data_IF_127415674207
#
_entry.id   IF_127415674207
#
_cell.length_a   1.000
_cell.length_b   1.000
_cell.length_c   1.000
_cell.angle_alpha   90.00
_cell.angle_beta   90.00
_cell.angle_gamma   90.00
#
_symmetry.space_group_name_H-M   'P 1'
#
loop_
_entity.id
_entity.type
_entity.pdbx_description
1 polymer ?
#
# COMPACT_ATOMS: atom_id res chain seq x y z
N UNK A 1 -23.19 12.28 15.58
CA UNK A 1 -22.38 13.20 14.87
C UNK A 1 -21.23 13.13 16.20
N UNK A 2 -20.90 12.15 16.75
CA UNK A 2 -19.83 12.35 17.81
C UNK A 2 -18.89 11.21 17.37
N UNK A 3 -18.42 11.61 16.40
CA UNK A 3 -16.80 11.07 15.58
C UNK A 3 -16.08 12.42 15.93
N UNK A 4 -14.50 11.84 16.62
CA UNK A 4 -13.52 12.93 16.76
C UNK A 4 -13.05 13.53 15.49
N UNK A 5 -12.76 14.80 14.83
CA UNK A 5 -12.13 15.11 13.77
C UNK A 5 -11.13 14.76 13.30
N UNK A 6 -10.36 13.52 14.03
CA UNK A 6 -9.22 12.96 13.72
C UNK A 6 -9.52 11.57 14.62
N UNK A 7 -9.16 10.13 13.33
CA UNK A 7 -9.15 8.43 13.72
C UNK A 7 -7.55 8.40 13.93
N UNK A 8 -7.46 7.78 15.07
CA UNK A 8 -5.66 6.86 14.73
C UNK A 8 -6.12 5.46 15.08
N UNK A 9 -5.74 4.68 14.12
CA UNK A 9 -5.43 3.71 13.66
C UNK A 9 -3.95 2.87 14.51
N UNK A 10 -3.80 2.53 15.36
CA UNK A 10 -2.53 1.94 16.19
C UNK A 10 -2.80 0.12 16.17
N UNK A 11 -1.43 -0.19 15.98
CA UNK A 11 -1.35 -1.82 16.11
C UNK A 11 -1.01 -1.66 18.10
N UNK A 12 -1.08 -2.98 18.24
CA UNK A 12 -0.49 -3.21 19.59
C UNK A 12 1.29 -3.51 19.81
N UNK A 13 1.30 -2.95 20.97
CA UNK A 13 3.16 -2.64 20.63
C UNK A 13 3.78 -1.38 19.81
N UNK A 14 5.01 -1.40 19.98
CA UNK A 14 5.77 -0.60 18.98
C UNK A 14 6.24 -1.30 17.86
N UNK A 15 5.55 -0.69 16.43
CA UNK A 15 6.18 -1.44 15.56
C UNK A 15 7.45 -0.57 14.56
N UNK A 16 8.34 -1.27 14.65
CA UNK A 16 9.87 -0.75 14.03
C UNK A 16 9.83 0.28 12.46
N UNK A 17 8.69 0.30 12.03
CA UNK A 17 8.87 1.30 11.41
C UNK A 17 8.63 2.97 12.00
N UNK A 18 8.40 2.68 13.46
CA UNK A 18 8.38 4.31 14.52
C UNK A 18 9.85 4.71 14.63
N UNK A 19 10.81 3.55 14.53
CA UNK A 19 12.17 3.97 15.39
C UNK A 19 12.77 4.68 14.18
N UNK A 20 13.58 5.04 15.35
CA UNK A 20 14.92 6.00 14.47
C UNK A 20 15.87 5.39 13.63
N UNK A 21 16.11 5.55 12.54
CA UNK A 21 17.24 5.26 11.78
C UNK A 21 18.17 6.32 11.15
N UNK A 22 19.31 6.12 10.67
CA UNK A 22 20.44 7.06 10.57
C UNK A 22 20.52 8.53 10.16
N UNK A 23 19.33 8.64 9.50
CA UNK A 23 18.49 9.56 8.42
C UNK A 23 17.58 10.26 8.60
N UNK A 24 16.78 9.16 9.61
CA UNK A 24 15.06 9.84 9.95
C UNK A 24 15.00 9.47 11.72
N UNK A 25 13.86 10.65 11.56
CA UNK A 25 13.77 10.67 13.30
C UNK A 25 12.28 9.92 13.48
N UNK A 26 12.56 9.56 14.52
CA UNK A 26 11.30 8.66 14.78
C UNK A 26 10.87 8.61 16.61
N UNK A 27 10.21 7.91 16.99
CA UNK A 27 9.65 7.47 18.49
C UNK A 27 10.08 6.45 19.21
N UNK A 28 10.12 6.20 20.52
CA UNK A 28 10.38 4.97 21.23
C UNK A 28 9.08 4.27 21.52
N UNK A 29 8.05 4.67 21.63
CA UNK A 29 6.52 4.47 22.08
C UNK A 29 5.46 4.68 20.88
N UNK A 30 5.02 4.19 20.44
CA UNK A 30 3.67 4.74 20.26
C UNK A 30 2.73 5.98 20.93
N UNK A 31 2.50 6.03 22.39
CA UNK A 31 2.36 7.11 23.19
C UNK A 31 3.23 8.20 23.03
N UNK A 32 4.27 8.02 22.68
CA UNK A 32 5.34 9.35 22.33
C UNK A 32 5.31 9.96 20.73
N UNK A 33 4.73 8.69 19.95
CA UNK A 33 5.02 9.50 18.70
C UNK A 33 3.10 10.04 18.66
N UNK A 34 2.12 9.54 19.14
CA UNK A 34 0.82 10.17 19.36
C UNK A 34 1.00 11.92 20.12
N UNK A 35 1.57 11.87 21.06
CA UNK A 35 1.86 13.21 21.86
C UNK A 35 2.35 14.38 21.30
N UNK A 36 3.47 14.08 20.03
CA UNK A 36 4.14 14.32 19.12
C UNK A 36 3.14 15.04 18.00
N UNK A 37 2.27 13.94 17.73
CA UNK A 37 1.36 14.52 16.08
C UNK A 37 0.63 14.86 16.83
N UNK A 38 -0.44 14.89 17.53
CA UNK A 38 -1.89 15.18 17.97
C UNK A 38 -1.86 16.58 17.90
N UNK A 39 -1.18 17.44 18.30
CA UNK A 39 -1.18 18.35 18.45
C UNK A 39 -0.94 19.58 17.31
N UNK A 40 -0.36 18.72 16.23
CA UNK A 40 -0.14 19.21 15.02
C UNK A 40 -1.09 19.15 14.28
N UNK A 41 -2.39 18.22 14.40
CA UNK A 41 -3.62 17.72 13.65
C UNK A 41 -4.54 18.92 13.55
N UNK A 42 -4.82 20.17 14.35
CA UNK A 42 -5.66 20.82 14.05
C UNK A 42 -4.90 22.36 12.99
N UNK A 43 -3.63 22.58 12.83
CA UNK A 43 -2.88 23.22 11.95
C UNK A 43 -2.54 22.05 10.16
N UNK A 44 -2.71 21.14 10.47
CA UNK A 44 -2.25 19.98 9.41
C UNK A 44 -3.31 19.83 8.15
N UNK A 45 -3.13 20.41 7.05
CA UNK A 45 -4.05 20.53 5.85
C UNK A 45 -3.93 19.05 5.49
N UNK A 46 -3.22 17.93 5.30
CA UNK A 46 -3.17 16.44 4.71
C UNK A 46 -4.05 15.73 5.50
N UNK A 47 -5.25 15.75 4.88
CA UNK A 47 -6.51 14.09 5.51
C UNK A 47 -5.78 13.02 5.87
N UNK A 48 -4.43 12.84 5.63
CA UNK A 48 -4.01 11.30 5.90
C UNK A 48 -2.92 11.47 6.60
N UNK A 49 -2.27 11.27 7.79
CA UNK A 49 -0.74 10.87 8.64
C UNK A 49 -0.48 9.92 8.80
N UNK A 50 1.20 9.21 8.17
CA UNK A 50 1.03 7.72 7.93
C UNK A 50 2.29 8.28 9.87
N UNK A 51 1.90 6.79 10.82
CA UNK A 51 2.56 6.46 12.19
C UNK A 51 3.61 6.31 12.03
N UNK A 52 4.92 6.89 11.25
CA UNK A 52 6.28 6.21 10.93
C UNK A 52 7.28 7.57 10.84
N UNK A 53 8.67 6.48 11.05
CA UNK A 53 9.33 7.69 11.35
C UNK A 53 9.78 8.67 10.04
N UNK A 54 10.56 9.95 10.27
CA UNK A 54 10.50 11.08 9.27
C UNK A 54 11.53 11.66 8.90
N UNK A 55 11.87 12.76 7.80
CA UNK A 55 12.69 13.43 7.66
C UNK A 55 12.41 14.64 7.59
N UNK A 56 13.11 15.53 7.09
CA UNK A 56 12.58 17.02 7.30
C UNK A 56 11.96 17.31 5.66
N UNK A 57 11.88 16.11 5.29
CA UNK A 57 10.62 15.88 3.93
C UNK A 57 9.24 15.67 4.37
N UNK A 58 9.13 14.97 6.01
CA UNK A 58 7.99 14.65 5.93
C UNK A 58 8.36 13.12 6.57
N UNK A 59 6.97 12.23 6.56
CA UNK A 59 6.81 11.20 6.92
C UNK A 59 7.57 10.03 5.54
N UNK A 60 8.53 9.09 6.13
CA UNK A 60 9.05 7.65 5.45
C UNK A 60 8.03 6.69 5.07
N UNK A 61 8.18 6.64 3.71
CA UNK A 61 6.77 5.74 3.44
C UNK A 61 7.77 4.82 2.83
N UNK A 62 7.20 3.61 2.62
CA UNK A 62 7.81 2.21 1.79
C UNK A 62 7.38 2.46 0.49
N UNK A 63 7.93 1.91 -0.27
CA UNK A 63 7.50 0.69 -1.85
C UNK A 63 8.34 -0.60 -2.15
N UNK A 64 7.35 -1.74 -2.48
CA UNK A 64 7.78 -2.68 -2.66
C UNK A 64 8.94 -2.89 -3.66
N UNK A 65 9.81 -3.27 -3.13
CA UNK A 65 10.87 -3.91 -3.87
C UNK A 65 11.16 -4.13 -5.32
N UNK A 66 10.10 -4.82 -5.70
CA UNK A 66 9.52 -5.12 -7.16
C UNK A 66 8.59 -4.58 -7.96
N UNK A 67 8.66 -3.31 -7.26
CA UNK A 67 8.11 -2.19 -8.31
C UNK A 67 9.43 -1.93 -9.18
N UNK A 68 8.41 -2.29 -10.76
CA UNK A 68 8.93 -1.75 -12.08
C UNK A 68 8.56 -0.91 -12.83
N UNK A 69 7.68 0.21 -11.93
CA UNK A 69 7.60 1.21 -12.73
C UNK A 69 8.27 1.97 -13.51
N UNK A 70 7.92 2.59 -14.44
CA UNK A 70 8.87 3.73 -15.14
C UNK A 70 9.42 4.85 -14.49
N UNK A 71 10.48 4.80 -14.56
CA UNK A 71 11.03 5.72 -13.37
C UNK A 71 10.35 6.93 -13.01
N UNK A 72 9.84 7.47 -12.46
CA UNK A 72 10.02 9.04 -11.09
C UNK A 72 11.49 9.37 -11.78
N UNK A 73 11.22 10.67 -12.04
CA UNK A 73 12.88 11.61 -11.73
C UNK A 73 13.75 11.12 -10.62
N UNK A 74 15.00 11.20 -10.53
CA UNK A 74 16.17 10.77 -9.64
C UNK A 74 15.38 11.61 -8.18
N UNK A 75 15.95 10.80 -7.09
CA UNK A 75 15.07 10.35 -5.89
C UNK A 75 14.88 11.91 -5.05
N UNK A 76 14.04 12.62 -4.50
CA UNK A 76 14.00 13.01 -3.35
C UNK A 76 12.74 12.16 -2.67
N UNK A 77 13.08 10.63 -2.45
CA UNK A 77 12.31 10.15 -2.42
C UNK A 77 12.18 9.83 -0.61
N UNK A 78 11.32 10.38 -0.29
CA UNK A 78 10.87 9.79 1.07
C UNK A 78 10.75 9.05 1.70
N UNK A 79 11.17 7.53 1.19
CA UNK A 79 10.47 6.36 1.39
C UNK A 79 11.60 5.02 1.60
N UNK A 80 11.63 4.14 1.42
CA UNK A 80 12.56 2.70 1.55
C UNK A 80 12.08 1.65 0.52
N UNK A 81 12.61 0.86 0.00
CA UNK A 81 12.00 -0.25 -0.36
C UNK A 81 12.17 -1.19 0.42
N UNK A 82 11.00 -2.17 0.12
CA UNK A 82 10.72 -3.25 1.09
C UNK A 82 10.38 -4.55 0.51
N UNK A 83 11.65 -5.43 0.62
CA UNK A 83 11.52 -6.53 0.10
C UNK A 83 10.44 -7.73 0.52
N UNK A 84 9.34 -8.03 -0.02
CA UNK A 84 8.40 -9.28 0.52
C UNK A 84 8.27 -10.32 -0.14
N UNK A 85 9.05 -10.89 -0.91
CA UNK A 85 9.34 -11.64 -2.55
C UNK A 85 8.65 -12.70 -2.41
N UNK A 86 8.22 -13.28 -1.48
CA UNK A 86 7.36 -14.81 -1.06
C UNK A 86 5.88 -14.69 -1.60
N UNK A 87 5.48 -13.26 -1.42
CA UNK A 87 4.13 -13.60 -2.16
C UNK A 87 3.22 -12.43 -3.41
N UNK A 88 4.29 -12.09 -3.82
CA UNK A 88 4.13 -10.77 -4.98
C UNK A 88 3.11 -9.91 -4.33
N UNK A 89 3.84 -8.98 -3.21
CA UNK A 89 2.53 -8.04 -2.62
C UNK A 89 2.38 -6.79 -3.82
N UNK A 90 3.28 -6.47 -4.27
CA UNK A 90 3.25 -5.42 -5.15
C UNK A 90 2.54 -5.81 -6.84
N UNK A 91 2.51 -6.99 -7.72
CA UNK A 91 1.35 -6.94 -8.29
C UNK A 91 -0.13 -7.21 -7.76
N UNK A 92 0.02 -8.04 -6.47
CA UNK A 92 -1.40 -8.07 -5.54
C UNK A 92 -1.88 -6.61 -5.04
N UNK A 93 -0.96 -5.70 -5.05
CA UNK A 93 -1.52 -4.28 -4.58
C UNK A 93 -2.20 -3.28 -5.60
N UNK A 94 -1.60 -3.69 -6.53
CA UNK A 94 -1.92 -3.43 -8.55
C UNK A 94 -3.36 -3.75 -8.20
N UNK A 95 -3.37 -5.11 -8.42
CA UNK A 95 -4.56 -5.81 -8.57
C UNK A 95 -5.71 -5.11 -7.66
N UNK A 96 -5.15 -5.05 -6.24
CA UNK A 96 -6.23 -4.77 -5.17
C UNK A 96 -6.76 -3.42 -5.42
N UNK A 97 -5.84 -2.00 -6.00
CA UNK A 97 -6.25 -1.01 -6.46
C UNK A 97 -6.93 -0.63 -7.42
N UNK A 98 -7.00 -1.59 -8.89
CA UNK A 98 -7.94 -1.08 -9.76
C UNK A 98 -9.33 -2.04 -9.65
N UNK A 99 -9.10 -2.92 -8.64
CA UNK A 99 -10.71 -3.39 -8.01
C UNK A 99 -11.59 -2.27 -7.29
N UNK A 100 -10.42 -1.39 -6.47
CA UNK A 100 -10.87 -0.58 -5.59
C UNK A 100 -11.19 0.74 -6.30
N UNK A 101 -10.79 1.09 -7.51
CA UNK A 101 -10.98 2.36 -8.05
C UNK A 101 -10.70 2.47 -9.40
N UNK A 102 -10.84 1.04 -10.30
CA UNK A 102 -11.10 0.89 -11.80
C UNK A 102 -9.87 0.93 -12.40
N UNK A 103 -10.17 1.06 -13.80
CA UNK A 103 -9.19 0.92 -14.49
C UNK A 103 -8.49 -0.76 -14.39
N UNK A 104 -7.60 -0.89 -15.12
CA UNK A 104 -6.74 -2.47 -14.91
C UNK A 104 -5.32 -2.87 -13.99
N UNK A 105 -5.23 -4.08 -13.26
CA UNK A 105 -4.08 -3.90 -12.83
C UNK A 105 -2.75 -3.37 -13.24
N UNK A 106 -2.75 -3.30 -14.70
CA UNK A 106 -1.24 -3.38 -15.70
C UNK A 106 -1.04 -1.37 -15.28
N UNK A 107 -2.19 -1.10 -15.58
CA UNK A 107 -2.00 0.60 -15.02
C UNK A 107 -1.96 1.16 -14.17
N UNK A 108 -2.27 0.49 -13.00
CA UNK A 108 -1.72 0.64 -11.57
C UNK A 108 -0.51 0.89 -11.04
N UNK A 109 0.00 2.06 -10.91
CA UNK A 109 1.19 2.27 -10.44
C UNK A 109 1.53 1.71 -9.14
N UNK A 110 2.93 1.38 -8.57
CA UNK A 110 2.96 0.59 -7.32
C UNK A 110 2.86 1.82 -5.97
N UNK A 111 2.11 1.38 -5.41
CA UNK A 111 1.60 1.96 -4.28
C UNK A 111 3.07 2.16 -2.98
N UNK A 112 2.93 3.31 -2.58
CA UNK A 112 3.93 3.88 -1.11
C UNK A 112 3.05 3.92 -0.12
N UNK A 113 3.10 3.13 0.83
CA UNK A 113 2.39 3.22 2.25
C UNK A 113 3.38 2.85 3.11
N UNK A 114 2.61 3.20 4.18
CA UNK A 114 3.17 3.39 6.17
C UNK A 114 2.94 1.79 6.20
N UNK A 115 3.79 0.57 6.55
CA UNK A 115 3.92 -0.44 7.22
C UNK A 115 3.39 -0.21 8.14
N UNK A 116 2.37 -1.37 8.86
CA UNK A 116 2.38 -1.50 9.92
C UNK A 116 0.51 -1.22 10.30
N UNK A 117 0.36 -0.44 9.10
CA UNK A 117 -0.80 -0.67 9.16
C UNK A 117 -1.70 1.11 10.63
N UNK A 118 -0.86 1.90 10.79
CA UNK A 118 -0.49 2.58 11.97
C UNK A 118 -0.55 4.01 11.05
N UNK A 119 -1.23 4.90 11.29
CA UNK A 119 -1.87 6.39 10.59
C UNK A 119 -2.93 7.17 11.29
N UNK A 120 -3.55 8.39 11.38
CA UNK A 120 -4.25 9.22 11.47
C UNK A 120 -4.69 9.36 10.37
N UNK A 121 -6.31 9.51 10.26
CA UNK A 121 -7.06 10.14 9.19
C UNK A 121 -8.16 10.84 10.08
N UNK A 122 -8.35 12.27 8.96
CA UNK A 122 -8.78 13.06 9.34
C UNK A 122 -10.34 12.40 8.99
N UNK A 123 -10.99 12.69 9.92
CA UNK A 123 -12.82 12.63 9.68
C UNK A 123 -13.21 12.49 8.38
N UNK A 124 -13.05 13.54 7.09
CA UNK A 124 -14.07 13.89 6.28
C UNK A 124 -13.27 12.94 5.29
N UNK A 125 -11.71 12.41 5.53
CA UNK A 125 -11.06 11.16 4.26
C UNK A 125 -12.23 9.99 4.88
N UNK A 126 -12.39 9.67 5.93
CA UNK A 126 -13.27 8.48 6.28
C UNK A 126 -14.27 8.87 5.95
N UNK A 127 -15.50 9.56 6.18
CA UNK A 127 -16.80 9.96 5.72
C UNK A 127 -17.19 10.00 4.05
N UNK A 128 -15.64 10.15 3.51
CA UNK A 128 -16.04 10.50 1.89
C UNK A 128 -16.40 9.10 1.19
N UNK A 129 -15.81 8.36 1.80
CA UNK A 129 -15.86 6.81 1.55
C UNK A 129 -17.66 6.19 2.35
N UNK A 130 -18.21 5.36 1.40
CA UNK A 130 -19.64 5.28 1.89
C UNK A 130 -19.46 3.59 2.53
N UNK A 131 -20.81 3.81 3.48
CA UNK A 131 -20.61 2.82 4.68
C UNK A 131 -20.45 1.73 4.16
N UNK A 132 -21.01 0.85 3.09
CA UNK A 132 -20.98 0.12 2.46
C UNK A 132 -19.76 -0.65 1.69
N UNK A 133 -18.69 0.99 1.87
CA UNK A 133 -17.31 0.10 0.84
C UNK A 133 -17.21 -0.57 2.41
N UNK A 134 -16.93 0.39 3.56
CA UNK A 134 -16.17 -0.08 4.76
C UNK A 134 -16.44 -1.60 5.10
N UNK A 135 -18.42 -1.66 5.26
CA UNK A 135 -18.90 -3.23 5.28
C UNK A 135 -17.81 -4.27 4.28
N UNK A 136 -17.96 -4.33 3.18
CA UNK A 136 -17.82 -4.94 2.33
C UNK A 136 -15.85 -5.58 2.50
N UNK A 137 -15.32 -4.08 2.82
CA UNK A 137 -14.00 -4.34 2.98
C UNK A 137 -13.98 -5.36 4.29
N UNK A 138 -14.44 -4.77 5.23
CA UNK A 138 -14.53 -5.84 6.57
C UNK A 138 -14.71 -7.16 6.86
N UNK A 139 -15.83 -7.40 5.37
CA UNK A 139 -16.10 -9.02 5.63
C UNK A 139 -14.87 -9.33 4.19
N UNK A 140 -14.52 -8.56 3.41
CA UNK A 140 -13.12 -9.38 2.41
C UNK A 140 -12.17 -9.59 3.25
N UNK A 141 -11.54 -8.77 4.23
CA UNK A 141 -10.92 -9.23 4.54
C UNK A 141 -10.49 -10.38 5.73
N UNK A 142 -11.97 -10.44 6.45
CA UNK A 142 -12.33 -12.19 7.19
C UNK A 142 -12.19 -12.69 6.21
N UNK A 143 -12.69 -12.80 5.21
CA UNK A 143 -12.66 -14.13 4.46
C UNK A 143 -10.95 -14.27 3.27
N UNK A 144 -10.19 -13.07 3.53
CA UNK A 144 -8.94 -13.31 2.44
C UNK A 144 -7.69 -12.98 3.05
N UNK A 145 -7.97 -13.38 4.15
CA UNK A 145 -6.73 -12.85 5.40
C UNK A 145 -5.83 -14.57 5.66
N UNK A 146 -4.78 -14.00 5.34
CA UNK A 146 -3.62 -12.52 5.73
C UNK A 146 -3.29 -12.29 4.43
N UNK A 147 -3.82 -12.65 3.39
CA UNK A 147 -3.48 -12.04 2.14
C UNK A 147 -4.08 -10.70 2.08
N UNK A 148 -5.00 -10.23 1.84
CA UNK A 148 -5.73 -9.45 1.94
C UNK A 148 -5.76 -8.26 2.66
N UNK A 149 -5.00 -8.18 4.22
CA UNK A 149 -4.44 -7.64 5.28
C UNK A 149 -3.67 -6.80 4.13
N UNK A 150 -2.71 -7.27 4.07
CA UNK A 150 -1.11 -7.17 3.70
C UNK A 150 -0.96 -6.25 1.97
N UNK A 151 -2.37 -6.55 1.43
CA UNK A 151 -2.19 -5.79 0.32
C UNK A 151 -3.31 -4.80 0.30
N UNK A 152 -4.22 -4.66 1.63
CA UNK A 152 -4.75 -3.90 2.08
C UNK A 152 -3.40 -2.36 2.62
N UNK A 153 -2.72 -2.66 3.40
CA UNK A 153 -1.93 -2.32 3.81
C UNK A 153 -1.40 -1.27 2.72
N UNK A 154 -0.80 -1.85 1.59
CA UNK A 154 -0.44 -1.21 0.07
C UNK A 154 -1.57 -0.11 0.08
N UNK A 155 -2.42 -0.45 0.33
CA UNK A 155 -3.21 0.85 -0.97
C UNK A 155 -3.62 1.67 0.05
N UNK A 156 -3.44 1.75 1.72
CA UNK A 156 -4.28 2.53 2.50
C UNK A 156 -4.18 3.89 1.82
N UNK A 157 -2.85 4.12 1.29
CA UNK A 157 -2.56 6.39 1.01
C UNK A 157 -3.83 6.78 0.00
N UNK A 158 -3.85 5.45 -1.23
CA UNK A 158 -5.50 5.39 -1.80
C UNK A 158 -6.54 5.58 -1.46
N UNK A 159 -6.69 4.72 -0.37
CA UNK A 159 -8.14 4.60 0.53
C UNK A 159 -8.68 5.83 1.03
N UNK A 160 -7.82 6.48 1.81
CA UNK A 160 -7.60 7.23 2.97
C UNK A 160 -7.19 8.63 1.98
N UNK A 161 -6.13 8.78 1.35
CA UNK A 161 -5.74 10.29 0.66
C UNK A 161 -6.06 10.67 -0.79
N UNK A 162 -6.77 9.28 -1.41
CA UNK A 162 -7.09 9.85 -2.69
C UNK A 162 -8.81 10.58 -2.44
N UNK A 163 -9.35 11.41 -3.70
CA UNK A 163 -10.37 11.58 -4.65
C UNK A 163 -11.13 10.86 -4.62
N UNK A 164 -10.16 9.66 -5.61
CA UNK A 164 -10.90 8.56 -6.85
C UNK A 164 -12.04 8.04 -6.27
N UNK A 165 -13.21 8.25 -7.03
CA UNK A 165 -14.28 7.45 -6.60
C UNK A 165 -13.75 5.29 -6.07
N UNK A 166 -14.77 4.71 -5.34
CA UNK A 166 -14.30 3.70 -4.77
C UNK A 166 -15.36 2.77 -5.97
N UNK A 167 -15.13 1.83 -6.28
CA UNK A 167 -15.91 0.74 -6.50
C UNK A 167 -16.61 -0.17 -5.48
N UNK A 168 -18.46 0.05 -5.70
CA UNK A 168 -19.21 -1.03 -4.58
C UNK A 168 -19.20 -2.36 -4.83
N UNK A 169 -17.95 -3.09 -5.19
CA UNK A 169 -17.49 -4.49 -5.53
C UNK A 169 -17.03 -4.74 -4.39
N UNK A 170 -17.71 -6.30 -4.41
CA UNK A 170 -16.45 -7.44 -3.37
C UNK A 170 -15.03 -7.37 -4.28
N UNK A 171 -13.80 -7.63 -3.39
CA UNK A 171 -12.76 -8.34 -4.28
C UNK A 171 -12.45 -9.68 -3.41
N UNK A 172 -13.66 -10.44 -3.05
CA UNK A 172 -13.32 -11.65 -2.30
C UNK A 172 -13.23 -12.45 -3.94
N UNK A 173 -13.84 -12.83 -4.89
CA UNK A 173 -13.47 -13.06 -6.12
C UNK A 173 -12.14 -12.85 -6.99
N UNK A 174 -11.41 -11.66 -6.44
CA UNK A 174 -10.08 -11.70 -7.15
C UNK A 174 -8.94 -12.53 -6.67
N UNK A 175 -7.83 -12.50 -7.41
CA UNK A 175 -7.19 -13.59 -7.12
C UNK A 175 -6.21 -13.61 -6.17
N UNK A 176 -6.21 -12.14 -5.26
CA UNK A 176 -5.92 -12.15 -3.97
C UNK A 176 -6.62 -12.93 -3.03
N UNK A 177 -7.22 -13.47 -3.13
CA UNK A 177 -8.37 -14.11 -2.30
C UNK A 177 -8.66 -15.58 -2.64
N UNK A 178 -7.82 -16.16 -3.83
CA UNK A 178 -7.88 -17.47 -5.01
C UNK A 178 -7.12 -18.40 -3.80
N UNK A 179 -7.14 -19.67 -2.81
CA UNK A 179 -6.62 -20.14 -2.63
C UNK A 179 -5.96 -21.73 -3.50
N UNK A 180 -6.52 -21.74 -4.36
CA UNK A 180 -6.53 -22.72 -5.24
C UNK A 180 -5.36 -22.14 -6.55
N UNK A 181 -4.87 -21.28 -6.28
CA UNK A 181 -3.69 -20.75 -7.32
C UNK A 181 -1.93 -21.18 -6.47
N UNK A 182 -1.47 -21.11 -7.51
CA UNK A 182 0.01 -22.28 -7.59
C UNK A 182 0.66 -20.89 -7.28
N UNK A 183 0.86 -20.56 -5.56
CA UNK A 183 1.77 -19.41 -5.18
C UNK A 183 3.18 -19.85 -5.81
N UNK A 184 3.86 -21.54 -5.62
CA UNK A 184 5.15 -21.69 -5.11
C UNK A 184 6.60 -21.44 -6.20
N UNK A 185 5.87 -20.50 -7.33
CA UNK A 185 6.47 -19.76 -8.22
C UNK A 185 7.08 -18.77 -7.76
N UNK A 186 6.23 -18.45 -6.44
CA UNK A 186 6.97 -16.76 -6.22
C UNK A 186 8.25 -16.88 -5.03
N UNK A 187 8.87 -16.53 -5.69
CA UNK A 187 10.78 -16.53 -4.93
C UNK A 187 11.03 -15.40 -4.39
N UNK A 188 12.27 -15.75 -3.66
CA UNK A 188 12.61 -14.42 -3.10
C UNK A 188 13.85 -14.07 -3.39
N UNK A 189 14.88 -13.59 -4.32
CA UNK A 189 13.81 -12.27 -4.91
C UNK A 189 12.86 -13.21 -5.96
N UNK A 190 12.00 -12.22 -6.33
CA UNK A 190 11.05 -12.46 -7.20
C UNK A 190 11.55 -13.22 -8.79
N UNK A 191 11.10 -13.55 -9.39
CA UNK A 191 11.83 -13.40 -10.89
C UNK A 191 10.39 -12.76 -11.68
N UNK A 192 10.90 -11.50 -12.15
CA UNK A 192 9.56 -10.50 -12.95
C UNK A 192 9.26 -11.01 -13.91
N UNK A 193 9.95 -11.49 -14.76
CA UNK A 193 9.35 -12.48 -16.20
C UNK A 193 8.69 -13.47 -15.79
N UNK A 194 8.89 -14.46 -14.57
CA UNK A 194 7.96 -15.81 -14.43
C UNK A 194 6.64 -15.23 -13.83
N UNK A 195 6.78 -14.05 -12.80
CA UNK A 195 5.54 -13.79 -12.10
C UNK A 195 4.70 -13.07 -12.84
N UNK A 196 5.29 -11.97 -14.06
CA UNK A 196 4.46 -11.71 -15.36
C UNK A 196 3.77 -12.96 -16.08
N UNK A 197 4.51 -13.89 -16.24
CA UNK A 197 3.37 -14.80 -17.06
C UNK A 197 2.03 -15.44 -16.29
N UNK A 198 2.35 -14.98 -15.26
CA UNK A 198 1.29 -15.80 -14.38
C UNK A 198 -0.04 -14.44 -14.19
N UNK A 199 0.49 -13.56 -13.99
CA UNK A 199 -0.33 -12.40 -14.16
C UNK A 199 -0.72 -12.13 -15.30
N UNK A 200 0.08 -11.85 -16.27
CA UNK A 200 -0.76 -12.03 -17.52
C UNK A 200 -2.01 -12.96 -18.23
N UNK A 201 -1.81 -13.99 -17.61
CA UNK A 201 -2.72 -15.31 -18.07
C UNK A 201 -4.15 -14.43 -16.90
N UNK A 202 -3.86 -13.81 -16.10
CA UNK A 202 -5.13 -13.68 -15.02
C UNK A 202 -5.81 -12.20 -15.20
N UNK A 203 -4.71 -11.27 -15.39
CA UNK A 203 -4.88 -10.21 -15.83
C UNK A 203 -5.51 -9.49 -17.44
N UNK A 204 -5.06 -10.40 -17.95
CA UNK A 204 -5.41 -10.28 -19.88
C UNK A 204 -4.33 -8.84 -20.15
N UNK A 205 -3.63 -8.48 -19.61
CA UNK A 205 -2.76 -7.25 -20.05
C UNK A 205 -1.48 -7.43 -19.63
N UNK A 206 -0.54 -6.83 -19.98
CA UNK A 206 1.11 -6.66 -19.53
C UNK A 206 1.45 -6.17 -18.92
N UNK A 207 1.73 -7.09 -17.59
CA UNK A 207 2.14 -6.45 -15.90
C UNK A 207 3.39 -5.99 -16.02
N UNK A 208 4.24 -5.97 -16.92
CA UNK A 208 5.88 -5.61 -17.05
C UNK A 208 5.51 -4.07 -17.63
N UNK A 209 6.48 -3.41 -16.83
CA UNK A 209 6.74 -1.85 -17.47
C UNK A 209 7.71 -1.64 -18.91
N UNK A 210 7.29 -0.71 -19.49
CA UNK A 210 7.66 -0.49 -20.55
C UNK A 210 9.18 -0.76 -20.69
N UNK A 211 9.39 -0.14 -19.70
CA UNK A 211 11.26 -0.10 -19.14
C UNK A 211 11.91 -0.98 -19.09
N UNK A 212 11.18 -2.39 -18.47
CA UNK A 212 11.89 -3.55 -18.23
C UNK A 212 11.45 -4.48 -20.07
N UNK A 213 10.46 -4.01 -20.33
CA UNK A 213 10.65 -5.28 -21.92
C UNK A 213 11.84 -4.56 -22.62
N UNK A 214 12.00 -3.42 -22.92
CA UNK A 214 13.00 -2.23 -23.54
C UNK A 214 14.48 -3.01 -23.40
N UNK A 215 14.52 -3.49 -21.99
CA UNK A 215 16.19 -4.02 -21.25
C UNK A 215 16.25 -5.48 -21.67
N UNK A 216 15.14 -6.39 -21.47
CA UNK A 216 14.94 -7.39 -22.05
C UNK A 216 15.34 -7.54 -23.86
N UNK A 217 14.64 -6.51 -24.16
CA UNK A 217 14.67 -6.82 -25.97
C UNK A 217 16.11 -6.37 -26.06
N UNK A 218 16.58 -5.43 -25.24
CA UNK A 218 17.99 -5.08 -25.72
C UNK A 218 19.28 -5.91 -25.11
N UNK A 219 18.69 -7.30 -24.54
CA UNK A 219 19.39 -8.30 -23.60
C UNK A 219 20.73 -7.72 -22.31
N UNK A 220 19.97 -6.90 -21.96
CA UNK A 220 20.44 -6.08 -20.39
C UNK A 220 20.13 -6.76 -19.24
N UNK A 221 18.81 -7.97 -19.71
CA UNK A 221 18.49 -8.52 -18.65
C UNK A 221 17.85 -10.19 -18.85
#
# INVERSE_FOLDING_TARGET
DDLAPWTAFVQAGLHWTLKPLAHAKGWQSQAEALNDLVPKLSTATTGFWPLVMYSERGPMLWQDAEDDTDPDPPPELNYFHFQNGGSDMYSKARELYSSLFGGTPCEASGQKFPPGMQYLVKRENLVRRPLQFWQLMKDDILKCDPTLGYTFERVTVAIYNSTTPVLLQSVANSTICRRDLNTSMFTTPLKPFETANFWREHWGCEPLSKRLLDMRAAGKI
#
